data_IF_968189283135
#
_entry.id   IF_968189283135
#
_cell.length_a   1.000
_cell.length_b   1.000
_cell.length_c   1.000
_cell.angle_alpha   90.00
_cell.angle_beta   90.00
_cell.angle_gamma   90.00
#
_symmetry.space_group_name_H-M   'P 1'
#
loop_
_entity.id
_entity.type
_entity.pdbx_description
1 polymer ?
#
# COMPACT_ATOMS: atom_id res chain seq x y z
N UNK A 1 26.30 -6.66 -4.39
CA UNK A 1 24.84 -5.50 -3.54
C UNK A 1 24.54 -6.13 -2.67
N UNK A 2 24.63 -5.61 -1.50
CA UNK A 2 24.58 -6.46 -0.28
C UNK A 2 22.81 -6.40 0.13
N UNK A 3 22.05 -5.43 -0.15
CA UNK A 3 20.86 -5.23 0.14
C UNK A 3 19.93 -4.50 -0.87
N UNK A 4 18.67 -5.10 -0.86
CA UNK A 4 17.13 -4.64 -1.84
C UNK A 4 17.79 -3.36 -2.02
N UNK A 5 17.42 -2.58 -2.92
CA UNK A 5 17.76 -1.21 -2.93
C UNK A 5 16.50 -0.36 -2.06
N UNK A 6 15.62 -0.74 -2.08
CA UNK A 6 14.52 -0.50 -1.24
C UNK A 6 14.29 -0.67 -0.03
N UNK A 7 14.74 0.01 0.71
CA UNK A 7 15.04 -0.21 2.99
C UNK A 7 13.53 0.32 3.61
N UNK A 8 13.20 1.58 3.08
CA UNK A 8 11.89 1.90 4.06
C UNK A 8 10.85 3.06 2.17
N UNK A 9 9.99 2.57 2.52
CA UNK A 9 8.68 3.56 1.91
C UNK A 9 8.12 4.54 2.84
N UNK A 10 7.15 5.39 1.81
CA UNK A 10 6.10 6.51 2.95
C UNK A 10 5.22 6.01 1.98
N UNK A 11 3.90 6.12 2.43
CA UNK A 11 2.67 6.49 1.99
C UNK A 11 2.00 7.36 2.40
N UNK A 12 2.25 8.99 1.74
CA UNK A 12 1.41 9.80 2.53
C UNK A 12 -0.18 10.13 2.35
N UNK A 13 -0.67 10.20 3.91
CA UNK A 13 -1.81 10.22 3.76
C UNK A 13 -2.85 11.64 4.34
N UNK A 14 -3.77 12.23 4.15
CA UNK A 14 -4.23 13.41 4.70
C UNK A 14 -5.21 12.93 5.76
N UNK A 15 -6.07 11.97 5.86
CA UNK A 15 -6.45 11.18 7.25
C UNK A 15 -6.32 10.11 7.76
N UNK A 16 -5.54 10.03 8.92
CA UNK A 16 -4.23 9.00 8.76
C UNK A 16 -5.69 7.35 9.31
N UNK A 17 -6.41 7.46 10.00
CA UNK A 17 -7.73 6.63 10.54
C UNK A 17 -8.37 6.40 9.53
N UNK A 18 -8.49 7.42 8.49
CA UNK A 18 -9.36 6.56 7.36
C UNK A 18 -8.54 5.94 6.75
N UNK A 19 -7.34 6.16 6.42
CA UNK A 19 -6.42 5.31 6.07
C UNK A 19 -5.65 4.27 5.78
N UNK A 20 -5.63 4.08 7.64
CA UNK A 20 -5.54 2.93 8.08
C UNK A 20 -6.69 2.04 8.15
N UNK A 21 -8.07 2.30 8.20
CA UNK A 21 -9.20 1.48 7.53
C UNK A 21 -8.81 0.72 6.30
N UNK A 22 -8.89 1.83 5.12
CA UNK A 22 -8.30 1.18 4.31
C UNK A 22 -7.58 0.20 4.10
N UNK A 23 -6.36 0.53 4.19
CA UNK A 23 -4.86 -0.75 4.38
C UNK A 23 -5.21 -1.74 5.04
N UNK A 24 -5.95 -1.73 6.31
CA UNK A 24 -6.23 -2.81 7.13
C UNK A 24 -7.73 -3.69 6.40
N UNK A 25 -8.53 -2.92 6.05
CA UNK A 25 -9.35 -3.93 5.46
C UNK A 25 -9.15 -4.40 4.03
N UNK A 26 -8.34 -3.87 3.10
CA UNK A 26 -8.01 -4.14 2.01
C UNK A 26 -7.01 -5.34 2.12
N UNK A 27 -6.12 -5.16 2.90
CA UNK A 27 -5.03 -5.96 2.54
C UNK A 27 -5.06 -7.39 4.27
N UNK A 28 -6.06 -7.16 4.95
CA UNK A 28 -6.09 -8.16 5.88
C UNK A 28 -4.84 -7.49 6.58
N UNK A 29 -4.99 -6.90 7.41
CA UNK A 29 -3.55 -6.50 8.25
C UNK A 29 -3.71 -5.65 9.10
N UNK A 30 -2.61 -5.25 10.40
CA UNK A 30 -2.97 -4.39 11.28
C UNK A 30 -1.81 -3.57 11.14
N UNK A 31 -2.19 -2.14 11.29
CA UNK A 31 -1.29 -1.28 11.38
C UNK A 31 -0.56 -0.58 13.03
N UNK A 32 0.57 -0.31 12.77
CA UNK A 32 1.12 -0.29 14.48
C UNK A 32 1.48 1.28 14.03
N UNK A 33 0.98 1.61 14.86
CA UNK A 33 0.19 3.50 15.23
C UNK A 33 1.84 4.07 16.04
N UNK A 34 2.12 4.91 15.20
CA UNK A 34 3.31 5.77 16.16
C UNK A 34 3.10 7.30 16.13
N UNK A 35 3.60 7.98 16.77
CA UNK A 35 3.85 9.67 16.54
C UNK A 35 4.95 10.30 17.35
N UNK A 36 5.25 11.28 16.32
CA UNK A 36 6.59 11.90 16.82
C UNK A 36 6.58 12.92 16.62
N UNK A 37 6.13 13.76 17.52
CA UNK A 37 5.57 15.18 17.33
C UNK A 37 4.47 15.55 16.55
N UNK A 38 4.72 16.89 15.16
CA UNK A 38 3.67 16.28 14.26
C UNK A 38 3.15 15.37 13.29
N UNK A 39 4.53 14.49 13.28
CA UNK A 39 4.81 13.84 12.56
C UNK A 39 3.29 12.36 12.86
N UNK A 40 3.28 11.69 11.94
CA UNK A 40 2.25 10.63 12.83
C UNK A 40 2.30 9.33 11.63
N UNK A 41 2.71 8.15 11.89
CA UNK A 41 3.05 6.94 11.40
C UNK A 41 2.04 6.39 11.55
N UNK A 42 1.63 5.31 10.60
CA UNK A 42 0.94 3.60 10.74
C UNK A 42 2.03 2.76 9.95
N UNK A 43 2.61 1.97 10.82
CA UNK A 43 3.35 0.94 9.83
C UNK A 43 3.01 -0.30 9.77
N UNK A 44 3.29 -0.87 8.35
CA UNK A 44 2.67 -2.17 8.14
C UNK A 44 3.37 -3.23 9.21
N UNK A 45 3.04 -4.31 8.84
CA UNK A 45 3.71 -5.33 9.71
C UNK A 45 4.94 -5.28 8.59
N UNK A 46 6.09 -6.84 9.47
CA UNK A 46 7.05 -6.35 8.63
C UNK A 46 7.60 -7.93 8.93
N UNK A 47 8.34 -8.62 7.86
CA UNK A 47 9.08 -10.15 8.30
C UNK A 47 10.50 -9.89 7.83
N UNK A 48 10.89 -10.34 8.54
CA UNK A 48 12.40 -10.24 8.41
C UNK A 48 13.45 -10.84 7.37
N UNK A 49 12.89 -12.11 7.12
CA UNK A 49 13.26 -12.90 6.65
C UNK A 49 12.73 -13.15 5.04
N UNK A 50 11.79 -12.25 4.45
CA UNK A 50 10.91 -12.20 3.56
C UNK A 50 11.73 -11.18 2.48
N UNK A 51 11.30 -11.22 1.38
CA UNK A 51 11.73 -10.22 0.20
C UNK A 51 10.71 -8.69 0.68
N UNK A 52 11.11 -7.88 -0.07
CA UNK A 52 10.46 -6.62 0.31
C UNK A 52 11.26 -5.03 1.33
N UNK A 53 10.34 -4.15 1.44
CA UNK A 53 10.92 -3.62 2.50
C UNK A 53 9.93 -3.04 3.25
N UNK A 54 10.16 -2.60 4.77
CA UNK A 54 9.66 -1.88 5.29
C UNK A 54 9.05 -1.06 4.89
N UNK A 55 7.36 -0.57 5.43
CA UNK A 55 7.61 0.95 5.33
C UNK A 55 5.62 1.45 5.87
N UNK A 56 5.72 3.03 6.00
CA UNK A 56 4.79 3.19 6.52
C UNK A 56 3.60 4.19 5.69
N UNK A 57 2.42 4.11 6.66
CA UNK A 57 1.81 5.40 6.25
C UNK A 57 2.25 6.38 7.42
N UNK A 58 2.15 7.81 6.69
CA UNK A 58 2.77 8.60 6.59
C UNK A 58 1.69 10.64 6.96
N UNK A 59 2.11 11.16 8.00
CA UNK A 59 0.78 12.30 7.83
C UNK A 59 1.62 13.27 8.67
N UNK A 60 1.90 14.88 7.81
CA UNK A 60 2.39 15.44 8.61
C UNK A 60 1.68 16.84 8.13
N UNK A 61 1.55 17.76 8.75
CA UNK A 61 0.26 18.93 7.88
C UNK A 61 1.17 19.86 6.55
N UNK A 62 2.66 19.67 6.69
CA UNK A 62 3.42 20.50 5.91
C UNK A 62 4.27 19.57 4.96
N UNK A 63 4.28 18.72 4.81
CA UNK A 63 5.19 18.22 4.12
C UNK A 63 5.33 16.90 3.44
N UNK A 64 4.13 15.88 3.66
CA UNK A 64 3.43 14.73 2.78
C UNK A 64 2.14 15.57 2.31
N UNK A 65 2.30 15.07 1.11
CA UNK A 65 0.91 15.28 0.29
C UNK A 65 0.86 14.29 -0.34
N UNK A 66 -0.59 13.25 -0.32
CA UNK A 66 -1.28 12.39 -1.45
C UNK A 66 -1.13 12.78 -2.90
N UNK A 67 -0.91 11.80 -3.74
CA UNK A 67 -1.10 12.67 -5.15
C UNK A 67 -0.88 11.00 -6.17
N UNK A 68 -1.59 11.05 -7.11
CA UNK A 68 -1.94 9.84 -8.11
C UNK A 68 -0.76 10.34 -9.32
N UNK A 69 0.05 11.17 -8.94
CA UNK A 69 1.49 11.23 -10.13
C UNK A 69 2.85 11.01 -9.17
N UNK A 70 2.30 10.23 -7.73
CA UNK A 70 3.35 10.17 -6.77
C UNK A 70 4.32 8.81 -7.53
N UNK A 71 5.55 8.69 -7.01
CA UNK A 71 5.75 6.95 -7.46
C UNK A 71 5.04 6.21 -7.28
N UNK A 72 5.10 5.08 -8.03
CA UNK A 72 4.43 4.16 -7.98
C UNK A 72 4.95 3.25 -6.97
N UNK A 73 4.17 2.23 -6.04
CA UNK A 73 4.77 1.22 -4.72
C UNK A 73 3.56 0.05 -5.58
N UNK A 74 4.17 -1.16 -5.26
CA UNK A 74 3.91 -2.35 -5.81
C UNK A 74 3.46 -3.39 -4.46
N UNK A 75 2.15 -2.91 -4.08
CA UNK A 75 1.98 -4.03 -2.90
C UNK A 75 1.51 -5.58 -3.26
N UNK A 76 2.12 -6.68 -2.54
CA UNK A 76 1.65 -7.52 -2.59
C UNK A 76 0.57 -8.03 -2.09
N UNK A 77 -0.40 -8.64 -2.73
CA UNK A 77 -1.78 -9.27 -2.37
C UNK A 77 -1.60 -10.60 -1.53
N UNK A 78 -1.79 -10.24 0.01
CA UNK A 78 -1.56 -11.55 0.95
C UNK A 78 -1.80 -12.82 0.90
N UNK A 79 -3.16 -12.46 0.28
CA UNK A 79 -3.96 -13.78 -0.31
C UNK A 79 -3.55 -14.26 -0.97
N UNK A 80 -2.61 -14.35 -1.95
CA UNK A 80 -2.27 -14.47 -3.00
C UNK A 80 -2.77 -14.59 -4.31
N UNK A 81 -3.51 -13.57 -4.52
CA UNK A 81 -4.49 -13.58 -5.68
C UNK A 81 -5.04 -12.24 -5.12
N UNK A 82 -4.83 -11.26 -5.98
CA UNK A 82 -5.12 -10.23 -5.88
C UNK A 82 -6.79 -9.82 -6.09
N UNK A 83 -7.46 -10.74 -6.77
CA UNK A 83 -8.99 -10.35 -6.85
C UNK A 83 -9.54 -10.23 -5.53
N UNK A 84 -8.98 -11.09 -4.58
CA UNK A 84 -9.52 -10.85 -3.57
C UNK A 84 -9.17 -9.52 -2.43
N UNK A 85 -8.67 -8.76 -2.94
CA UNK A 85 -7.60 -7.56 -2.34
C UNK A 85 -9.00 -6.34 -3.09
N UNK A 86 -8.70 -6.45 -4.45
CA UNK A 86 -9.89 -5.65 -5.25
C UNK A 86 -11.29 -5.69 -4.68
N UNK A 87 -11.45 -6.68 -4.67
CA UNK A 87 -13.26 -7.13 -4.21
C UNK A 87 -13.27 -6.01 -3.28
N UNK A 88 -13.03 -5.47 -2.39
CA UNK A 88 -12.67 -4.89 -0.74
C UNK A 88 -12.63 -3.13 -1.23
N UNK A 89 -11.87 -2.52 -2.70
CA UNK A 89 -11.55 -1.53 -2.61
C UNK A 89 -12.41 -0.20 -2.68
N UNK A 90 -13.58 -0.27 -3.18
CA UNK A 90 -14.52 0.34 -3.40
C UNK A 90 -15.28 0.83 -2.29
N UNK A 91 -15.28 -0.53 -1.48
CA UNK A 91 -16.23 -0.53 -0.23
C UNK A 91 -15.67 0.49 1.02
N UNK A 92 -14.13 0.53 0.40
CA UNK A 92 -13.69 1.61 1.71
C UNK A 92 -13.35 2.43 1.33
N UNK A 93 -13.41 3.27 0.36
CA UNK A 93 -13.43 4.30 -0.60
C UNK A 93 -12.20 4.80 -1.20
N UNK A 94 -11.70 3.46 -1.61
CA UNK A 94 -10.72 3.60 -2.91
C UNK A 94 -11.21 3.72 -4.20
N UNK A 95 -10.60 3.02 -5.68
CA UNK A 95 -10.97 3.26 -6.79
C UNK A 95 -10.19 1.83 -7.39
N UNK A 96 -11.16 1.36 -8.30
CA UNK A 96 -9.89 0.48 -9.13
C UNK A 96 -10.03 1.52 -10.73
N UNK A 97 -8.56 1.80 -10.76
CA UNK A 97 -8.39 1.90 -12.14
C UNK A 97 -7.61 1.18 -13.01
N UNK A 98 -7.22 0.49 -12.92
CA UNK A 98 -6.72 -0.83 -13.77
C UNK A 98 -7.25 -2.44 -13.18
N UNK A 99 -8.09 -3.17 -14.00
CA UNK A 99 -8.49 -4.40 -13.28
C UNK A 99 -7.43 -4.95 -13.13
N UNK A 100 -7.29 -6.69 -12.94
CA UNK A 100 -6.41 -7.35 -12.77
C UNK A 100 -5.96 -7.67 -14.12
N UNK A 101 -4.86 -7.87 -13.96
CA UNK A 101 -4.24 -8.06 -15.55
C UNK A 101 -3.12 -8.89 -15.51
N UNK A 102 -2.98 -9.55 -16.01
CA UNK A 102 -1.22 -10.61 -16.21
C UNK A 102 -0.37 -9.62 -17.05
N UNK A 103 0.91 -9.66 -16.28
CA UNK A 103 1.93 -9.31 -16.82
C UNK A 103 2.84 -10.23 -17.84
N UNK A 104 3.00 -11.64 -17.08
CA UNK A 104 3.43 -12.84 -17.68
C UNK A 104 3.12 -13.77 -16.91
N UNK A 105 3.12 -14.99 -17.46
CA UNK A 105 3.46 -16.08 -16.79
C UNK A 105 4.46 -16.04 -15.65
N UNK A 106 5.06 -15.65 -15.60
CA UNK A 106 6.33 -15.57 -15.21
C UNK A 106 6.18 -14.79 -13.63
N UNK A 107 5.74 -13.14 -14.01
CA UNK A 107 5.70 -12.58 -12.62
C UNK A 107 4.30 -12.10 -12.64
N UNK A 108 3.26 -12.74 -12.89
CA UNK A 108 1.92 -12.99 -12.25
C UNK A 108 1.14 -11.77 -12.65
N UNK A 109 0.29 -11.21 -11.76
CA UNK A 109 -0.64 -9.79 -11.99
C UNK A 109 -0.50 -8.91 -11.50
N UNK A 110 -1.34 -7.78 -11.74
CA UNK A 110 -1.28 -6.82 -10.94
C UNK A 110 -2.29 -5.92 -11.16
N UNK A 111 -2.67 -4.98 -10.60
CA UNK A 111 -4.17 -4.32 -10.99
C UNK A 111 -3.46 -2.57 -10.12
N UNK A 112 -4.07 -1.71 -10.72
CA UNK A 112 -3.99 -0.75 -10.22
C UNK A 112 -5.15 0.35 -9.07
N UNK A 113 -5.04 0.69 -8.69
CA UNK A 113 -6.11 1.55 -7.87
C UNK A 113 -5.69 2.95 -6.94
N UNK A 114 -6.62 3.55 -6.76
CA UNK A 114 -6.04 4.69 -5.94
C UNK A 114 -6.65 4.15 -4.65
N UNK A 115 -5.96 4.92 -3.55
CA UNK A 115 -6.11 4.22 -1.86
C UNK A 115 -7.19 5.64 -1.63
N UNK A 116 -7.57 5.30 -0.26
CA UNK A 116 -8.73 6.41 0.44
C UNK A 116 -7.74 7.67 0.24
N UNK A 117 -6.78 8.20 0.08
CA UNK A 117 -6.45 8.82 -0.14
C UNK A 117 -5.98 10.00 -1.58
N UNK A 118 -6.29 9.54 -2.16
CA UNK A 118 -6.19 9.31 -3.75
C UNK A 118 -4.91 9.38 -3.64
N UNK A 119 -3.85 8.40 -3.53
CA UNK A 119 -2.42 7.85 -4.03
C UNK A 119 -2.67 6.64 -5.09
N UNK A 120 -2.22 6.45 -6.15
CA UNK A 120 -2.10 5.12 -6.87
C UNK A 120 -1.19 4.16 -6.14
N UNK A 121 -1.78 3.50 -6.14
CA UNK A 121 -0.64 1.77 -5.99
C UNK A 121 -1.08 0.91 -6.51
N UNK A 122 -0.01 0.22 -6.90
CA UNK A 122 -0.10 -1.33 -7.65
C UNK A 122 -0.33 -2.06 -6.55
N UNK A 123 -1.02 -3.33 -6.82
CA UNK A 123 -1.38 -4.53 -6.46
C UNK A 123 -0.40 -5.88 -6.92
N UNK A 124 0.29 -6.48 -6.82
CA UNK A 124 0.87 -7.72 -7.20
C UNK A 124 0.49 -9.52 -6.57
N UNK A 125 0.34 -9.67 -7.15
CA UNK A 125 -0.09 -11.13 -6.91
C UNK A 125 0.45 -12.48 -8.15
N UNK A 126 0.73 -13.78 -7.46
CA UNK A 126 1.37 -14.95 -8.67
C UNK A 126 0.29 -15.48 -9.30
N UNK A 127 -1.04 -15.89 -8.85
CA UNK A 127 -1.93 -15.73 -9.31
C UNK A 127 -2.99 -15.21 -9.67
#
# INVERSE_FOLDING_TARGET
>A
MKNNVVGWFEIPVKKMERAISFYEKVFDLKLDRHKMGPLEMAWFPWLEDKSGSPGTLVYHPEYYEPSVDGVLIYLTAHSGDLSNELLKVEAVGGKILQPKTEISAEYGYMALILDSEGNRIALHSRQ
#
